data_IF_343932568668
#
_entry.id   IF_343932568668
#
_cell.length_a   1.000
_cell.length_b   1.000
_cell.length_c   1.000
_cell.angle_alpha   90.00
_cell.angle_beta   90.00
_cell.angle_gamma   90.00
#
_symmetry.space_group_name_H-M   'P 1'
#
loop_
_entity.id
_entity.type
_entity.pdbx_description
1 polymer ?
#
# COMPACT_ATOMS: atom_id res chain seq x y z
N UNK A 1 -37.81 -16.22 58.12
CA UNK A 1 -36.24 -15.19 57.71
C UNK A 1 -36.06 -15.73 56.23
N UNK A 2 -36.80 -14.60 55.48
CA UNK A 2 -36.23 -15.23 53.93
C UNK A 2 -35.26 -14.04 53.48
N UNK A 3 -34.16 -14.88 52.60
CA UNK A 3 -33.23 -14.11 52.17
C UNK A 3 -33.43 -13.77 50.84
N UNK A 4 -33.46 -12.42 50.48
CA UNK A 4 -33.80 -12.10 48.90
C UNK A 4 -32.59 -11.68 48.51
N UNK A 5 -32.42 -12.69 47.61
CA UNK A 5 -31.75 -13.23 46.46
C UNK A 5 -31.57 -11.76 44.96
N UNK A 6 -30.84 -10.94 44.67
CA UNK A 6 -30.70 -9.51 44.02
C UNK A 6 -30.50 -10.24 43.01
N UNK A 7 -30.83 -10.74 41.87
CA UNK A 7 -31.11 -10.50 40.26
C UNK A 7 -29.61 -9.72 40.06
N UNK A 8 -28.82 -10.11 39.39
CA UNK A 8 -27.18 -9.70 38.50
C UNK A 8 -28.19 -8.85 37.63
N UNK A 9 -27.84 -7.77 37.31
CA UNK A 9 -27.87 -6.49 36.60
C UNK A 9 -27.79 -7.31 35.08
N UNK A 10 -27.74 -7.18 34.19
CA UNK A 10 -27.95 -7.01 32.68
C UNK A 10 -26.98 -6.09 32.38
N UNK A 11 -25.82 -6.11 31.63
CA UNK A 11 -24.87 -5.18 31.02
C UNK A 11 -25.40 -4.61 29.68
N UNK A 12 -25.50 -3.47 29.70
CA UNK A 12 -26.28 -2.92 28.04
C UNK A 12 -25.64 -3.46 27.14
N UNK A 13 -26.73 -4.17 26.25
CA UNK A 13 -26.64 -3.78 24.84
C UNK A 13 -26.37 -2.81 24.57
N UNK A 14 -25.31 -2.73 23.71
CA UNK A 14 -25.01 -1.81 23.01
C UNK A 14 -25.93 -2.02 21.33
N UNK A 15 -27.12 -1.40 21.39
CA UNK A 15 -28.00 -1.51 20.06
C UNK A 15 -27.03 -0.56 19.08
N UNK A 16 -26.28 -1.20 17.95
CA UNK A 16 -25.81 -0.78 16.77
C UNK A 16 -26.88 -0.07 16.19
N UNK A 17 -26.79 1.19 15.51
CA UNK A 17 -28.22 2.02 15.24
C UNK A 17 -27.62 1.32 13.47
N UNK A 18 -28.93 0.76 13.07
CA UNK A 18 -28.92 0.12 12.08
C UNK A 18 -28.37 1.67 11.04
N UNK A 19 -28.38 2.48 11.23
CA UNK A 19 -28.25 3.70 9.91
C UNK A 19 -26.65 4.06 10.19
N UNK A 20 -26.14 3.76 11.10
CA UNK A 20 -24.79 3.72 11.48
C UNK A 20 -23.94 2.96 10.46
N UNK A 21 -24.33 1.82 11.08
CA UNK A 21 -23.67 0.77 10.34
C UNK A 21 -23.91 1.02 8.46
N UNK A 22 -24.76 0.83 8.01
CA UNK A 22 -25.46 1.37 6.56
C UNK A 22 -24.61 2.55 6.28
N UNK A 23 -24.21 3.83 6.98
CA UNK A 23 -23.72 4.85 6.67
C UNK A 23 -21.66 4.74 6.53
N UNK A 24 -21.19 3.84 7.87
CA UNK A 24 -20.17 3.15 7.80
C UNK A 24 -20.01 2.33 5.93
N UNK A 25 -20.57 1.20 5.87
CA UNK A 25 -20.56 0.29 5.02
C UNK A 25 -20.65 1.68 3.55
N UNK A 26 -21.14 2.20 3.34
CA UNK A 26 -21.20 2.91 2.73
C UNK A 26 -20.05 4.05 2.05
N UNK A 27 -19.41 4.18 3.29
CA UNK A 27 -17.90 5.30 3.40
C UNK A 27 -16.92 3.94 2.74
N UNK A 28 -16.89 3.01 3.76
CA UNK A 28 -16.17 2.06 3.23
C UNK A 28 -16.28 1.75 1.74
N UNK A 29 -16.98 1.36 1.11
CA UNK A 29 -17.27 0.94 -0.37
C UNK A 29 -17.16 2.23 -1.43
N UNK A 30 -17.24 3.55 -0.68
CA UNK A 30 -16.15 4.77 -1.41
C UNK A 30 -15.15 4.80 -1.65
N UNK A 31 -14.26 4.21 -0.53
CA UNK A 31 -12.88 4.79 -0.56
C UNK A 31 -11.99 3.70 -1.31
N UNK A 32 -13.13 1.94 -0.86
CA UNK A 32 -12.86 1.34 -2.05
C UNK A 32 -12.77 1.58 -3.72
N UNK A 33 -13.81 2.44 -3.92
CA UNK A 33 -14.24 2.84 -5.19
C UNK A 33 -13.10 3.65 -5.99
N UNK A 34 -12.84 4.82 -4.86
CA UNK A 34 -12.68 5.98 -5.48
C UNK A 34 -11.00 6.17 -5.05
N UNK A 35 -10.06 5.61 -3.88
CA UNK A 35 -9.08 5.35 -3.35
C UNK A 35 -8.28 3.63 -3.55
N UNK A 36 -9.22 3.09 -3.65
CA UNK A 36 -8.33 1.29 -3.88
C UNK A 36 -8.30 1.24 -2.53
N UNK A 37 -8.46 1.83 -1.21
CA UNK A 37 -8.16 1.32 0.45
C UNK A 37 -9.07 0.25 0.21
N UNK A 38 -8.15 -1.13 0.81
CA UNK A 38 -9.21 -2.06 1.49
C UNK A 38 -9.49 -1.60 3.33
N UNK A 39 -9.92 -1.47 4.31
CA UNK A 39 -10.15 -1.64 5.27
C UNK A 39 -9.83 -3.12 5.83
N UNK A 40 -8.80 -3.12 6.98
CA UNK A 40 -8.76 -4.52 7.04
C UNK A 40 -10.06 -5.19 7.51
N UNK A 41 -10.13 -6.34 6.65
CA UNK A 41 -11.36 -6.74 6.93
C UNK A 41 -11.12 -7.67 8.29
N UNK A 42 -11.73 -7.48 9.07
CA UNK A 42 -12.61 -8.68 10.14
C UNK A 42 -12.93 -9.94 9.54
N UNK A 43 -12.17 -11.06 9.21
CA UNK A 43 -11.75 -12.04 8.76
C UNK A 43 -10.95 -12.83 10.11
N UNK A 44 -10.46 -13.83 9.61
CA UNK A 44 -9.21 -14.98 10.45
C UNK A 44 -8.47 -14.14 10.57
N UNK A 45 -7.72 -13.01 9.96
CA UNK A 45 -6.77 -12.47 10.30
C UNK A 45 -6.91 -10.79 9.46
N UNK A 46 -6.52 -10.00 9.92
CA UNK A 46 -6.46 -8.40 9.84
C UNK A 46 -5.54 -8.09 8.89
N UNK A 47 -5.46 -8.45 7.61
CA UNK A 47 -3.89 -8.49 6.75
C UNK A 47 -5.09 -7.09 6.12
N UNK A 48 -3.81 -5.73 5.76
CA UNK A 48 -3.83 -4.68 5.26
C UNK A 48 -3.68 -4.80 3.50
N UNK A 49 -4.63 -4.95 2.91
CA UNK A 49 -4.07 -4.81 1.47
C UNK A 49 -3.77 -3.68 0.38
N UNK A 50 -2.00 -3.33 0.39
CA UNK A 50 -1.96 -2.30 -0.23
C UNK A 50 -1.90 -2.16 -2.09
N UNK A 51 -2.50 -1.73 -2.70
CA UNK A 51 -2.60 -1.99 -4.55
C UNK A 51 -1.18 -0.44 -5.06
N UNK A 52 -0.41 -1.12 -5.64
CA UNK A 52 0.40 -0.22 -6.52
C UNK A 52 0.14 -0.77 -8.01
N UNK A 53 -0.68 0.23 -8.39
CA UNK A 53 -1.15 0.23 -10.14
C UNK A 53 -0.77 1.54 -10.79
N UNK A 54 -0.49 1.18 -12.09
CA UNK A 54 -0.23 2.00 -12.83
C UNK A 54 1.27 2.77 -12.60
N UNK A 55 1.27 3.92 -13.47
CA UNK A 55 2.60 4.47 -13.04
C UNK A 55 3.22 4.92 -11.46
N UNK A 56 4.14 4.94 -11.00
CA UNK A 56 4.47 5.23 -9.68
C UNK A 56 4.72 6.59 -10.13
N UNK A 57 3.86 7.69 -9.48
CA UNK A 57 4.28 9.35 -9.49
C UNK A 57 4.70 9.59 -8.17
N UNK A 58 6.28 10.45 -8.44
CA UNK A 58 6.58 10.74 -7.39
C UNK A 58 6.63 12.44 -7.47
N UNK A 59 7.70 12.72 -7.92
CA UNK A 59 7.66 14.72 -7.78
C UNK A 59 7.07 15.22 -8.73
N UNK A 60 6.56 14.69 -10.08
CA UNK A 60 5.59 15.28 -11.12
C UNK A 60 4.61 15.03 -10.82
N UNK A 61 3.56 15.72 -11.54
CA UNK A 61 2.49 15.47 -11.25
C UNK A 61 2.07 14.65 -13.19
N UNK A 62 1.54 13.37 -12.70
CA UNK A 62 0.89 12.95 -14.54
C UNK A 62 -0.20 13.58 -14.54
N UNK A 63 -0.67 13.19 -16.14
CA UNK A 63 -1.79 13.90 -16.88
C UNK A 63 -3.07 13.18 -16.42
N UNK A 64 -3.93 13.46 -15.88
CA UNK A 64 -5.11 13.43 -15.06
C UNK A 64 -6.09 11.99 -15.93
N UNK A 65 -5.44 11.54 -17.36
CA UNK A 65 -6.04 10.41 -18.23
C UNK A 65 -5.05 9.53 -17.28
N UNK A 66 -3.66 9.32 -16.82
CA UNK A 66 -3.09 8.57 -16.47
C UNK A 66 -3.49 7.46 -15.42
N UNK A 67 -2.97 6.03 -15.21
CA UNK A 67 -3.38 5.95 -13.80
C UNK A 67 -1.76 5.79 -13.20
N UNK A 68 -2.51 6.08 -11.72
CA UNK A 68 -1.10 6.39 -11.21
C UNK A 68 -1.27 5.81 -9.87
N UNK A 69 -0.03 5.28 -8.82
CA UNK A 69 -0.12 5.34 -7.82
C UNK A 69 1.05 6.24 -6.98
N UNK A 70 0.06 7.11 -6.33
CA UNK A 70 0.90 8.71 -6.23
C UNK A 70 1.41 7.86 -4.60
N UNK A 71 3.01 8.26 -4.25
CA UNK A 71 3.72 7.56 -3.22
C UNK A 71 2.83 8.43 -2.13
N UNK A 72 3.10 9.79 -2.16
CA UNK A 72 2.41 10.55 -0.76
C UNK A 72 1.17 10.13 -0.12
N UNK A 73 0.71 9.38 -1.34
CA UNK A 73 -0.80 8.83 -0.69
C UNK A 73 -0.32 7.50 -0.02
N UNK A 74 0.47 6.70 -0.58
CA UNK A 74 0.96 5.30 -0.07
C UNK A 74 1.94 5.87 1.17
N UNK A 75 2.71 6.15 1.33
CA UNK A 75 3.44 6.92 3.00
C UNK A 75 2.77 6.96 4.13
N UNK A 76 1.41 7.56 4.25
CA UNK A 76 0.64 7.77 5.19
C UNK A 76 0.15 5.84 5.78
N UNK A 77 -0.45 5.75 5.04
CA UNK A 77 -0.81 4.43 4.52
C UNK A 77 0.43 3.18 5.17
N UNK A 78 1.31 2.99 5.00
CA UNK A 78 2.86 2.43 5.71
C UNK A 78 2.87 2.66 6.73
N UNK A 79 2.62 4.12 7.44
CA UNK A 79 2.76 4.87 8.74
C UNK A 79 1.67 3.82 9.49
N UNK A 80 0.29 3.97 9.19
CA UNK A 80 -0.74 3.68 9.61
C UNK A 80 -0.57 2.04 10.06
N UNK A 81 -0.13 1.26 8.87
CA UNK A 81 -0.27 -0.48 9.20
C UNK A 81 0.38 -0.51 10.17
N UNK A 82 1.96 -0.12 10.21
CA UNK A 82 2.87 -0.07 11.34
C UNK A 82 2.25 -0.03 12.11
N UNK A 83 1.65 1.32 12.91
CA UNK A 83 1.12 1.45 14.06
C UNK A 83 -0.35 1.46 14.36
N UNK A 84 -0.88 0.41 13.36
CA UNK A 84 -2.28 0.16 13.96
C UNK A 84 -2.16 -1.29 14.47
N UNK A 85 -2.13 -1.54 16.17
CA UNK A 85 -2.50 -3.10 16.48
C UNK A 85 -3.26 -4.08 16.24
N UNK A 86 -4.81 -3.68 15.13
CA UNK A 86 -5.35 -4.18 14.65
C UNK A 86 -4.56 -4.87 13.55
N UNK A 87 -3.98 -4.44 12.91
CA UNK A 87 -3.99 -4.94 11.71
C UNK A 87 -2.62 -5.98 11.54
N UNK A 88 -2.89 -7.00 11.69
CA UNK A 88 -1.96 -8.62 11.47
C UNK A 88 -0.80 -8.67 10.43
N UNK A 89 -1.01 -8.05 9.30
CA UNK A 89 0.12 -8.39 8.27
C UNK A 89 -0.65 -7.29 7.13
N UNK A 90 0.59 -7.35 6.02
CA UNK A 90 0.45 -6.55 4.55
C UNK A 90 0.22 -7.33 3.59
N UNK A 91 -0.13 -7.69 2.75
CA UNK A 91 -0.15 -8.05 1.31
C UNK A 91 0.13 -6.50 0.27
N UNK A 92 1.19 -6.55 -0.13
CA UNK A 92 0.94 -5.47 -1.51
C UNK A 92 0.66 -6.54 -2.54
N UNK A 93 0.35 -5.67 -3.80
CA UNK A 93 -0.44 -5.88 -4.98
C UNK A 93 0.31 -4.75 -5.80
N UNK A 94 1.18 -5.41 -7.04
CA UNK A 94 1.84 -5.18 -7.77
C UNK A 94 1.31 -5.02 -9.57
N UNK A 95 1.06 -3.94 -10.32
CA UNK A 95 0.78 -4.47 -11.48
C UNK A 95 0.83 -2.58 -11.70
N UNK A 96 2.38 -2.90 -11.93
CA UNK A 96 3.01 -1.55 -12.17
C UNK A 96 4.28 -1.77 -13.84
N UNK A 97 3.96 -0.23 -14.10
CA UNK A 97 5.13 -0.17 -15.41
C UNK A 97 6.20 0.11 -14.94
N UNK A 98 6.28 0.74 -13.40
CA UNK A 98 7.36 1.23 -12.77
C UNK A 98 6.98 3.56 -12.76
N UNK A 99 7.82 3.88 -12.86
CA UNK A 99 7.83 5.15 -13.21
C UNK A 99 8.42 6.14 -12.30
N UNK A 100 8.80 6.66 -11.16
CA UNK A 100 9.24 8.10 -10.28
C UNK A 100 10.97 7.04 -9.89
N UNK A 101 11.55 7.25 -9.99
CA UNK A 101 12.80 6.33 -9.13
C UNK A 101 13.30 6.40 -7.42
N UNK A 102 12.81 7.78 -7.19
CA UNK A 102 13.11 8.28 -6.23
C UNK A 102 11.99 8.08 -4.94
N UNK A 103 10.49 8.18 -5.90
CA UNK A 103 9.13 7.67 -4.90
C UNK A 103 9.78 5.88 -4.63
N UNK A 104 9.87 5.65 -6.04
CA UNK A 104 9.53 4.01 -6.16
C UNK A 104 10.77 2.93 -4.70
N UNK A 105 11.54 3.56 -4.79
CA UNK A 105 12.91 3.34 -4.00
C UNK A 105 12.30 3.79 -2.50
N UNK A 106 12.17 5.05 -1.93
CA UNK A 106 11.52 5.22 -0.79
C UNK A 106 10.26 4.57 -0.45
N UNK A 107 9.48 3.71 -1.32
CA UNK A 107 8.29 2.63 -1.17
C UNK A 107 8.95 1.76 -0.58
N UNK A 108 9.93 1.40 -1.33
CA UNK A 108 10.26 -0.08 -1.16
C UNK A 108 11.34 -0.05 -0.36
N UNK A 109 12.01 0.70 0.27
CA UNK A 109 12.38 0.89 1.87
C UNK A 109 11.34 0.64 3.06
N UNK A 110 10.43 1.63 3.14
CA UNK A 110 9.10 1.81 3.70
C UNK A 110 8.76 0.09 4.10
N UNK A 111 8.49 -0.64 2.51
CA UNK A 111 7.89 -1.87 3.03
C UNK A 111 9.07 -2.82 3.30
N UNK A 112 9.93 -2.40 3.61
CA UNK A 112 11.06 -3.56 4.14
C UNK A 112 11.25 -3.36 5.22
N UNK A 113 11.02 -1.96 5.39
CA UNK A 113 10.87 -1.56 7.07
C UNK A 113 9.43 -2.02 8.06
N UNK A 114 8.81 -2.61 7.72
CA UNK A 114 7.45 -2.97 8.00
C UNK A 114 7.57 -3.73 8.93
N UNK A 115 7.60 -3.58 10.20
CA UNK A 115 8.01 -5.46 10.68
C UNK A 115 6.71 -6.29 11.25
N UNK A 116 5.99 -6.09 10.70
CA UNK A 116 4.61 -6.95 10.83
C UNK A 116 4.43 -8.35 9.93
N UNK A 117 4.35 -9.01 9.69
CA UNK A 117 4.48 -10.20 8.41
C UNK A 117 3.64 -9.32 7.01
N UNK A 118 4.69 -9.22 6.47
CA UNK A 118 4.81 -8.79 4.69
C UNK A 118 4.73 -9.43 3.40
N UNK A 119 4.15 -9.20 2.59
CA UNK A 119 4.04 -10.20 1.18
C UNK A 119 4.14 -9.39 0.06
N UNK A 120 4.70 -9.19 -0.57
CA UNK A 120 4.05 -9.09 -2.00
C UNK A 120 3.72 -9.96 -3.37
N UNK A 121 2.94 -9.70 -4.14
CA UNK A 121 2.21 -10.23 -5.32
C UNK A 121 2.13 -9.27 -6.62
N UNK A 122 3.32 -9.81 -7.12
CA UNK A 122 3.06 -9.27 -8.63
C UNK A 122 1.52 -10.24 -9.66
N UNK A 123 0.55 -9.41 -10.08
CA UNK A 123 -0.21 -10.06 -10.53
C UNK A 123 -0.47 -9.56 -12.21
N UNK A 124 0.29 -8.44 -12.49
CA UNK A 124 0.36 -8.16 -14.41
C UNK A 124 1.92 -7.96 -14.44
N UNK A 125 2.50 -6.68 -13.71
CA UNK A 125 3.49 -6.06 -14.35
C UNK A 125 4.25 -5.76 -12.67
N UNK A 126 5.62 -5.95 -12.97
CA UNK A 126 6.24 -5.34 -11.90
C UNK A 126 7.65 -4.76 -12.69
N UNK A 127 7.46 -4.15 -13.38
CA UNK A 127 8.52 -3.45 -14.56
C UNK A 127 9.41 -2.10 -13.60
N UNK A 128 10.63 -2.08 -14.05
CA UNK A 128 11.34 -1.06 -13.54
C UNK A 128 11.45 -0.71 -12.55
N UNK A 129 11.35 0.47 -11.77
CA UNK A 129 11.30 0.69 -10.74
C UNK A 129 10.21 -0.25 -9.49
N UNK A 130 9.46 -0.38 -10.37
CA UNK A 130 8.49 -1.75 -9.44
C UNK A 130 9.41 -3.21 -8.97
N UNK A 131 10.75 -3.29 -9.22
CA UNK A 131 11.19 -4.62 -8.92
C UNK A 131 11.75 -4.81 -7.78
N UNK A 132 12.14 -3.49 -7.27
CA UNK A 132 12.31 -3.21 -5.26
C UNK A 132 11.55 -3.77 -4.53
N UNK A 133 9.93 -3.15 -4.98
CA UNK A 133 8.57 -2.85 -4.28
C UNK A 133 8.39 -4.32 -4.67
N UNK A 134 8.47 -5.14 -5.58
CA UNK A 134 8.41 -6.46 -5.59
C UNK A 134 9.02 -7.79 -4.76
N UNK A 135 10.36 -7.01 -4.33
CA UNK A 135 11.10 -8.03 -3.72
C UNK A 135 10.99 -7.18 -1.92
N UNK A 136 10.85 -6.20 -1.85
CA UNK A 136 10.44 -5.72 -0.25
C UNK A 136 9.91 -6.15 0.71
N UNK A 137 9.22 -6.70 0.54
CA UNK A 137 8.18 -7.26 1.39
C UNK A 137 8.83 -8.89 2.20
N UNK A 138 8.95 -9.28 3.23
CA UNK A 138 9.30 -10.77 3.23
C UNK A 138 9.52 -11.65 2.89
N UNK A 139 8.33 -11.81 2.37
CA UNK A 139 7.78 -13.36 1.10
C UNK A 139 7.22 -11.79 -0.52
N UNK A 140 7.95 -12.93 -1.47
CA UNK A 140 7.84 -12.13 -2.41
C UNK A 140 6.91 -13.53 -3.53
N UNK A 141 5.94 -13.07 -4.33
CA UNK A 141 5.46 -14.07 -4.93
C UNK A 141 4.97 -13.20 -6.43
N UNK A 142 4.66 -13.75 -7.66
CA UNK A 142 4.53 -13.76 -8.86
C UNK A 142 3.78 -14.58 -9.76
N UNK A 143 2.76 -14.32 -9.89
CA UNK A 143 1.83 -14.95 -10.89
C UNK A 143 2.56 -15.91 -11.82
N UNK A 144 2.10 -17.45 -12.78
CA UNK A 144 2.61 -17.07 -14.10
C UNK A 144 2.40 -16.82 -14.80
N UNK A 145 1.55 -15.60 -15.10
CA UNK A 145 1.00 -14.55 -16.10
C UNK A 145 1.90 -13.41 -16.09
N UNK A 146 2.31 -13.13 -14.98
CA UNK A 146 2.87 -11.96 -14.88
C UNK A 146 4.55 -11.31 -15.51
N UNK A 147 4.76 -10.29 -15.39
CA UNK A 147 6.19 -10.23 -16.06
C UNK A 147 6.81 -9.05 -15.37
N UNK A 148 8.33 -9.12 -15.18
CA UNK A 148 9.00 -7.87 -14.81
C UNK A 148 10.50 -7.89 -15.86
N UNK A 149 10.36 -6.74 -15.95
CA UNK A 149 11.24 -6.29 -16.74
C UNK A 149 12.46 -5.41 -16.28
N UNK A 150 13.77 -5.58 -15.91
CA UNK A 150 14.68 -4.97 -15.53
C UNK A 150 15.58 -4.10 -16.75
N UNK A 151 15.59 -3.04 -16.39
CA UNK A 151 16.64 -2.20 -17.05
C UNK A 151 17.24 -0.75 -16.72
N UNK A 152 18.44 0.01 -16.95
CA UNK A 152 19.02 0.89 -16.41
C UNK A 152 18.13 2.16 -16.66
N UNK A 153 18.72 2.85 -15.23
CA UNK A 153 17.66 4.26 -14.92
C UNK A 153 17.78 5.16 -16.25
N UNK A 154 16.85 5.32 -16.79
CA UNK A 154 16.63 6.14 -17.67
C UNK A 154 16.09 7.97 -17.20
N UNK A 155 16.77 8.59 -17.64
CA UNK A 155 16.81 10.24 -17.44
C UNK A 155 15.77 10.91 -18.78
N UNK A 156 15.08 11.82 -18.89
CA UNK A 156 14.18 12.57 -19.43
C UNK A 156 14.52 13.98 -19.52
N UNK A 157 14.69 15.27 -20.30
CA UNK A 157 14.93 16.63 -20.29
C UNK A 157 16.38 16.98 -19.46
N UNK A 158 17.23 15.83 -19.55
CA UNK A 158 18.83 16.14 -19.12
C UNK A 158 19.13 17.60 -19.56
N UNK A 159 20.12 18.36 -18.71
CA UNK A 159 20.30 19.24 -18.75
C UNK A 159 21.71 18.85 -18.53
N UNK A 160 22.57 19.06 -20.14
CA UNK A 160 23.99 18.53 -19.83
C UNK A 160 24.80 19.83 -19.30
N UNK A 161 25.48 19.83 -18.19
CA UNK A 161 25.86 20.96 -17.42
C UNK A 161 26.92 21.14 -16.92
N UNK A 162 27.21 19.99 -15.77
CA UNK A 162 28.68 19.72 -14.74
C UNK A 162 28.90 18.30 -14.67
N UNK A 163 30.18 18.06 -14.45
CA UNK A 163 31.02 17.17 -14.37
C UNK A 163 30.18 15.94 -13.03
N UNK A 164 29.65 16.49 -11.92
CA UNK A 164 29.32 16.17 -10.61
C UNK A 164 27.69 15.56 -11.44
N UNK A 165 27.02 16.31 -12.08
CA UNK A 165 25.48 15.09 -13.24
C UNK A 165 26.18 14.25 -14.05
N UNK A 166 27.26 13.55 -13.95
CA UNK A 166 27.98 12.36 -14.85
C UNK A 166 28.04 11.49 -13.73
N UNK A 167 28.56 11.81 -12.45
CA UNK A 167 28.79 11.23 -11.48
C UNK A 167 27.32 10.54 -10.44
N UNK A 168 26.60 11.59 -10.38
CA UNK A 168 25.41 11.51 -10.00
C UNK A 168 24.68 9.79 -10.56
N UNK A 169 24.49 9.99 -11.86
CA UNK A 169 24.02 9.06 -13.11
C UNK A 169 24.54 8.17 -13.16
N UNK A 170 26.27 7.39 -12.74
CA UNK A 170 27.03 6.76 -12.75
C UNK A 170 26.60 6.11 -11.31
N UNK A 171 26.47 6.65 -9.95
CA UNK A 171 25.90 5.91 -8.89
C UNK A 171 24.31 5.44 -8.92
N UNK A 172 23.76 5.78 -9.55
CA UNK A 172 22.66 5.44 -9.96
C UNK A 172 22.42 3.98 -10.96
N UNK A 173 23.24 3.70 -11.63
CA UNK A 173 23.06 2.45 -11.99
C UNK A 173 23.82 1.59 -11.51
#
# INVERSE_FOLDING_TARGET
>A
METNAKKPKSKPQITENPTEEAALKRLEHDLIKEDGIVPATKGRHAIHCLTVIGTIEGHSIAPDAQKTTKYEHVIPQLVDIEEDPEVEGLLVILNTVGGDVEAGLALAELIAGVSKPSATLVLGGGHSIGIPLAVAARRSFIVPTATMTVHPVRHSGMVLGLPQTLRYFEQMQ
#
